data_IF_037575228505
#
_entry.id   IF_037575228505
#
_cell.length_a   1.000
_cell.length_b   1.000
_cell.length_c   1.000
_cell.angle_alpha   90.00
_cell.angle_beta   90.00
_cell.angle_gamma   90.00
#
_symmetry.space_group_name_H-M   'P 1'
#
loop_
_entity.id
_entity.type
_entity.pdbx_description
1 polymer ?
#
# COMPACT_ATOMS: atom_id res chain seq x y z
N UNK A 1 22.26 -29.88 1.00
CA UNK A 1 21.09 -29.77 2.30
C UNK A 1 19.90 -29.77 2.00
N UNK A 2 18.45 -30.68 2.08
CA UNK A 2 17.32 -30.21 1.65
C UNK A 2 16.68 -29.70 2.22
N UNK A 3 15.99 -28.60 2.00
CA UNK A 3 15.42 -27.97 2.69
C UNK A 3 13.85 -28.25 3.10
N UNK A 4 13.11 -28.47 3.65
CA UNK A 4 11.53 -28.67 3.76
C UNK A 4 10.54 -27.53 3.60
N UNK A 5 9.66 -27.99 3.44
CA UNK A 5 8.55 -26.79 3.15
C UNK A 5 8.48 -25.38 4.16
N UNK A 6 8.22 -26.28 5.66
CA UNK A 6 7.91 -25.41 6.25
C UNK A 6 9.10 -24.77 6.77
N UNK A 7 10.65 -25.09 6.54
CA UNK A 7 11.70 -23.98 6.34
C UNK A 7 11.99 -22.65 5.60
N UNK A 8 11.24 -23.74 3.92
CA UNK A 8 11.38 -22.53 3.29
C UNK A 8 10.16 -21.54 3.80
N UNK A 9 8.91 -21.57 3.98
CA UNK A 9 8.39 -20.77 4.54
C UNK A 9 8.45 -20.00 5.26
N UNK A 10 9.52 -20.17 6.07
CA UNK A 10 9.67 -19.41 7.41
C UNK A 10 11.21 -18.59 6.97
N UNK A 11 12.03 -19.39 6.07
CA UNK A 11 13.61 -18.79 5.70
C UNK A 11 13.08 -18.05 4.45
N UNK A 12 12.57 -17.82 3.02
CA UNK A 12 12.38 -17.51 2.23
C UNK A 12 11.15 -16.17 2.35
N UNK A 13 12.37 -15.13 1.67
CA UNK A 13 10.86 -13.90 1.24
C UNK A 13 9.66 -14.76 0.74
N UNK A 14 8.72 -13.76 0.88
CA UNK A 14 7.41 -13.57 0.48
C UNK A 14 7.68 -13.39 -1.39
N UNK A 15 6.80 -14.08 -2.07
CA UNK A 15 6.48 -13.49 -3.55
C UNK A 15 5.77 -12.47 -3.29
N UNK A 16 6.35 -11.44 -3.84
CA UNK A 16 4.90 -9.53 -3.95
C UNK A 16 3.61 -9.67 -4.45
N UNK A 17 3.05 -11.39 -5.76
CA UNK A 17 2.13 -11.46 -6.27
C UNK A 17 0.98 -11.76 -5.71
N UNK A 18 1.30 -12.47 -4.52
CA UNK A 18 -0.06 -13.84 -3.76
C UNK A 18 -0.20 -12.37 -2.90
N UNK A 19 -1.12 -11.53 -3.27
CA UNK A 19 -1.44 -10.60 -1.86
C UNK A 19 -3.26 -10.03 -2.73
N UNK A 20 -3.78 -9.57 -1.30
CA UNK A 20 -5.19 -9.72 -1.11
C UNK A 20 -5.49 -7.89 -0.79
N UNK A 21 -6.45 -7.29 -1.42
CA UNK A 21 -6.46 -5.91 -0.53
C UNK A 21 -7.85 -6.34 -0.31
N UNK A 22 -8.36 -5.65 1.01
CA UNK A 22 -9.74 -4.94 1.08
C UNK A 22 -9.90 -3.74 1.49
N UNK A 23 -11.32 -3.56 0.96
CA UNK A 23 -11.56 -2.13 1.79
C UNK A 23 -13.47 -2.30 2.37
N UNK A 24 -13.27 -1.38 3.25
CA UNK A 24 -13.99 -1.03 4.36
C UNK A 24 -14.72 -2.71 4.26
N UNK A 25 -13.92 -3.92 4.37
CA UNK A 25 -14.67 -5.33 4.66
C UNK A 25 -14.67 -6.05 3.36
N UNK A 26 -14.82 -5.28 2.57
CA UNK A 26 -15.20 -6.12 0.83
C UNK A 26 -13.57 -6.51 -0.10
N UNK A 27 -13.34 -7.05 -0.35
CA UNK A 27 -12.53 -7.83 -1.50
C UNK A 27 -12.85 -7.01 -2.32
N UNK A 28 -11.10 -6.64 -2.85
CA UNK A 28 -10.99 -5.79 -3.97
C UNK A 28 -9.63 -6.49 -4.73
N UNK A 29 -9.74 -6.62 -6.27
CA UNK A 29 -8.92 -7.21 -6.86
C UNK A 29 -8.27 -5.96 -7.88
N UNK A 30 -6.46 -5.94 -7.20
CA UNK A 30 -6.10 -5.20 -8.15
C UNK A 30 -4.89 -6.17 -8.36
N UNK A 31 -4.26 -5.51 -10.09
CA UNK A 31 -3.29 -5.54 -10.67
C UNK A 31 -1.58 -5.31 -9.97
N UNK A 32 -1.81 -4.19 -8.96
CA UNK A 32 -0.69 -3.77 -8.49
C UNK A 32 -0.95 -3.31 -7.24
N UNK A 33 -0.65 -3.07 -6.10
CA UNK A 33 -0.30 -1.60 -4.84
C UNK A 33 0.84 -1.40 -4.75
N UNK A 34 1.40 -0.01 -5.02
CA UNK A 34 2.53 0.17 -4.51
C UNK A 34 2.55 1.70 -3.56
N UNK A 35 3.98 2.30 -3.39
CA UNK A 35 3.57 3.33 -2.52
C UNK A 35 3.11 3.08 -1.19
N UNK A 36 3.03 2.23 -0.41
CA UNK A 36 3.14 1.81 0.85
C UNK A 36 4.36 1.95 2.00
N UNK A 37 4.20 2.89 2.53
CA UNK A 37 5.55 3.46 2.87
C UNK A 37 5.26 3.91 4.50
N UNK A 38 5.83 3.82 5.47
CA UNK A 38 6.24 4.59 7.11
C UNK A 38 7.21 6.07 6.89
N UNK A 39 7.06 6.57 7.62
CA UNK A 39 8.34 7.47 7.52
C UNK A 39 7.87 8.54 9.11
N UNK A 40 9.28 8.41 9.60
CA UNK A 40 8.94 9.70 10.57
C UNK A 40 9.69 11.12 10.33
N UNK A 41 8.78 11.82 11.18
CA UNK A 41 9.27 12.89 10.48
C UNK A 41 10.80 14.01 10.91
N UNK A 42 12.04 13.87 10.90
CA UNK A 42 12.92 14.14 11.49
C UNK A 42 13.31 16.34 11.59
N UNK A 43 12.91 16.53 13.24
CA UNK A 43 13.59 17.80 13.36
C UNK A 43 14.92 18.03 13.90
N UNK A 44 15.69 19.15 13.22
CA UNK A 44 16.94 19.60 13.52
C UNK A 44 17.12 20.91 14.44
N UNK A 45 17.79 20.81 15.22
CA UNK A 45 17.70 22.12 15.84
C UNK A 45 19.64 21.92 16.21
N UNK A 46 19.55 23.25 15.92
CA UNK A 46 20.82 23.95 16.22
C UNK A 46 21.09 25.76 16.87
N UNK A 47 21.74 25.93 17.68
CA UNK A 47 21.71 27.46 18.38
C UNK A 47 23.50 27.69 18.10
N UNK A 48 23.98 28.58 18.92
CA UNK A 48 24.72 29.58 18.73
C UNK A 48 25.87 29.02 20.01
N UNK A 49 25.58 27.93 20.22
CA UNK A 49 26.44 26.78 21.30
C UNK A 49 26.37 25.19 20.11
N UNK A 50 26.03 25.10 19.39
CA UNK A 50 25.85 23.48 18.78
C UNK A 50 27.44 23.25 17.88
N UNK A 51 28.25 24.15 17.84
CA UNK A 51 29.87 24.20 18.02
C UNK A 51 30.38 23.11 18.88
N UNK A 52 29.76 23.51 20.35
CA UNK A 52 30.41 22.60 21.45
C UNK A 52 29.22 21.20 21.63
N UNK A 53 28.37 21.32 21.02
CA UNK A 53 27.60 20.19 21.44
C UNK A 53 27.25 19.11 20.40
N UNK A 54 27.33 19.85 19.44
CA UNK A 54 27.24 19.40 17.64
C UNK A 54 25.14 19.87 17.58
N UNK A 55 25.07 19.36 16.11
CA UNK A 55 23.12 19.58 15.72
C UNK A 55 22.82 18.49 16.68
N UNK A 56 21.50 19.39 17.16
CA UNK A 56 20.08 18.40 18.16
C UNK A 56 19.13 17.23 16.94
N UNK A 57 19.33 16.27 16.66
CA UNK A 57 18.21 15.47 15.99
C UNK A 57 17.36 15.02 17.07
N UNK A 58 15.71 15.08 16.59
CA UNK A 58 14.58 15.09 17.26
C UNK A 58 14.18 14.04 15.89
N UNK A 59 13.14 12.88 16.33
CA UNK A 59 12.71 12.20 15.54
C UNK A 59 11.32 12.43 15.72
N UNK A 60 10.36 12.71 14.90
CA UNK A 60 8.79 12.54 15.62
C UNK A 60 7.73 11.47 14.67
N UNK A 61 6.97 11.08 15.22
CA UNK A 61 6.03 10.14 14.33
C UNK A 61 4.97 10.89 14.30
N UNK A 62 4.72 11.60 13.06
CA UNK A 62 3.85 12.16 12.44
C UNK A 62 2.76 10.92 11.45
N UNK A 63 1.86 11.13 11.88
CA UNK A 63 0.64 10.67 11.07
C UNK A 63 0.62 11.25 9.60
N UNK A 64 1.11 11.07 8.61
CA UNK A 64 1.24 11.92 7.51
C UNK A 64 0.33 11.32 6.29
N UNK A 65 -0.13 11.87 5.58
CA UNK A 65 -1.05 11.08 4.13
C UNK A 65 0.52 10.85 3.12
N UNK A 66 0.35 9.45 2.86
CA UNK A 66 1.37 9.22 1.51
C UNK A 66 0.60 8.67 0.32
N UNK A 67 1.22 8.93 -0.65
CA UNK A 67 0.73 8.32 -2.07
C UNK A 67 0.59 6.80 -2.43
N UNK A 68 -0.38 5.85 -2.47
CA UNK A 68 -0.91 5.30 -3.02
C UNK A 68 -0.91 4.71 -4.34
N UNK A 69 -0.94 3.84 -4.80
CA UNK A 69 -1.03 3.72 -6.20
C UNK A 69 -1.37 2.47 -6.53
N UNK A 70 -2.55 2.44 -6.76
CA UNK A 70 -3.13 1.24 -7.23
C UNK A 70 -4.04 1.09 -8.81
N UNK A 71 -3.31 -0.53 -9.12
CA UNK A 71 -3.22 -1.10 -10.78
C UNK A 71 -4.81 -1.62 -10.33
N UNK A 72 -5.97 -1.68 -11.62
CA UNK A 72 -7.19 -2.65 -11.76
C UNK A 72 -7.36 -2.76 -13.35
N UNK A 73 -7.26 -3.92 -13.47
CA UNK A 73 -7.86 -4.31 -14.82
C UNK A 73 -9.59 -3.81 -15.14
N UNK A 74 -9.79 -3.27 -16.10
CA UNK A 74 -11.20 -2.83 -16.40
C UNK A 74 -11.79 -3.75 -16.94
N UNK A 75 -12.96 -4.33 -16.04
CA UNK A 75 -14.06 -5.32 -17.03
C UNK A 75 -15.09 -4.53 -17.04
N UNK A 76 -15.92 -5.42 -17.82
CA UNK A 76 -17.02 -5.12 -17.94
C UNK A 76 -18.37 -4.85 -16.49
N UNK A 77 -19.02 -3.93 -16.28
CA UNK A 77 -19.83 -3.86 -15.59
C UNK A 77 -18.93 -3.44 -14.08
N UNK A 78 -17.97 -3.67 -13.71
CA UNK A 78 -17.28 -2.75 -12.81
C UNK A 78 -16.69 -1.64 -12.53
N UNK A 79 -17.43 -0.87 -12.04
CA UNK A 79 -16.97 0.13 -11.19
C UNK A 79 -16.92 0.82 -10.06
N UNK A 80 -16.42 0.08 -9.02
CA UNK A 80 -16.26 0.15 -8.00
C UNK A 80 -14.69 1.22 -7.73
N UNK A 81 -14.09 1.60 -8.61
CA UNK A 81 -12.85 2.14 -8.45
C UNK A 81 -13.44 3.81 -8.35
N UNK A 82 -14.78 3.91 -9.69
CA UNK A 82 -15.43 5.32 -9.65
C UNK A 82 -16.01 5.57 -8.67
N UNK A 83 -16.83 4.68 -8.31
CA UNK A 83 -17.52 4.86 -7.10
C UNK A 83 -17.20 5.07 -5.86
N UNK A 84 -15.99 4.71 -5.31
CA UNK A 84 -15.33 4.87 -4.17
C UNK A 84 -14.20 6.59 -4.65
N UNK A 85 -13.98 6.83 -5.51
CA UNK A 85 -14.00 8.07 -5.96
C UNK A 85 -14.45 9.43 -5.42
N UNK A 86 -16.00 9.21 -5.98
CA UNK A 86 -17.45 9.63 -5.31
C UNK A 86 -17.44 10.07 -4.00
N UNK A 87 -16.98 8.70 -3.13
CA UNK A 87 -17.51 8.80 -1.91
C UNK A 87 -16.78 9.40 -0.90
N UNK A 88 -17.50 10.30 0.20
CA UNK A 88 -17.13 11.58 0.84
C UNK A 88 -16.21 10.85 2.05
N UNK A 89 -17.01 9.51 2.30
CA UNK A 89 -16.17 9.22 3.94
C UNK A 89 -14.97 8.72 3.83
N UNK A 90 -13.99 8.69 5.07
CA UNK A 90 -12.51 8.29 5.08
C UNK A 90 -12.87 6.75 5.49
N UNK A 91 -12.44 5.66 4.84
CA UNK A 91 -12.59 4.18 4.73
C UNK A 91 -11.27 3.59 5.19
N UNK A 92 -11.22 2.67 5.56
CA UNK A 92 -10.26 1.87 6.33
C UNK A 92 -9.40 0.46 5.02
N UNK A 93 -8.70 0.76 4.62
CA UNK A 93 -8.17 -0.62 3.69
C UNK A 93 -6.82 -1.09 4.68
N UNK A 94 -6.70 -2.62 3.68
CA UNK A 94 -6.30 -3.97 4.30
C UNK A 94 -5.43 -4.24 2.94
N UNK A 95 -3.85 -4.52 3.03
CA UNK A 95 -3.61 -5.18 1.72
C UNK A 95 -2.32 -6.17 2.46
N UNK A 96 -3.04 -7.42 2.69
CA UNK A 96 -2.66 -8.74 2.82
C UNK A 96 -1.53 -9.77 2.21
N UNK A 97 -0.58 -9.91 2.61
CA UNK A 97 0.64 -10.67 2.00
C UNK A 97 -0.07 -12.14 2.06
N UNK A 98 0.28 -13.17 0.85
CA UNK A 98 0.02 -13.95 1.20
C UNK A 98 0.99 -15.43 1.28
N UNK A 99 0.99 -16.58 1.80
CA UNK A 99 2.12 -17.12 1.58
C UNK A 99 1.76 -18.56 -0.01
N UNK A 100 2.50 -19.33 -0.54
CA UNK A 100 2.51 -20.37 -1.42
C UNK A 100 0.95 -20.89 -1.44
N UNK A 101 0.48 -21.31 -0.18
CA UNK A 101 -0.93 -21.58 -0.22
C UNK A 101 -1.83 -20.69 -0.51
N UNK A 102 -2.22 -19.69 -0.75
CA UNK A 102 -2.73 -18.48 -0.38
C UNK A 102 -3.17 -18.33 0.99
N UNK A 103 -2.49 -18.49 2.09
CA UNK A 103 -2.59 -17.90 3.51
C UNK A 103 -2.40 -16.66 3.43
N UNK A 104 -3.35 -15.42 4.05
CA UNK A 104 -2.33 -14.29 4.20
C UNK A 104 -1.31 -14.31 5.68
N UNK A 105 -0.26 -13.96 5.51
CA UNK A 105 0.47 -13.60 6.88
C UNK A 105 1.34 -12.87 7.44
N UNK A 106 0.97 -11.43 6.69
CA UNK A 106 1.10 -10.32 6.64
C UNK A 106 0.13 -9.44 6.46
N UNK A 107 0.00 -8.19 7.37
CA UNK A 107 -0.56 -7.28 6.83
C UNK A 107 -0.46 -5.91 6.63
N UNK A 108 -0.53 -4.92 5.91
CA UNK A 108 -0.46 -3.59 6.25
C UNK A 108 -2.06 -2.87 6.37
N UNK A 109 -2.20 -2.83 7.24
CA UNK A 109 -3.29 -1.99 7.67
C UNK A 109 -3.39 -0.50 7.51
N UNK A 110 -4.76 0.29 7.37
CA UNK A 110 -4.46 1.38 6.47
C UNK A 110 -5.52 1.91 7.44
N UNK A 111 -5.61 2.98 8.67
CA UNK A 111 -6.37 3.69 8.71
C UNK A 111 -7.58 4.72 7.88
N UNK A 112 -7.16 5.29 7.10
CA UNK A 112 -7.56 6.32 6.50
C UNK A 112 -7.46 6.61 5.19
N UNK A 113 -8.19 6.32 4.51
CA UNK A 113 -7.75 6.31 2.60
C UNK A 113 -8.98 7.27 2.09
N UNK A 114 -7.89 7.86 1.14
CA UNK A 114 -8.87 9.52 0.42
C UNK A 114 -8.67 9.22 -0.44
N UNK A 115 -9.52 8.75 -1.88
CA UNK A 115 -9.16 8.57 -3.41
C UNK A 115 -9.01 10.05 -3.93
N UNK A 116 -8.15 10.09 -4.59
CA UNK A 116 -8.08 11.79 -5.12
C UNK A 116 -7.85 11.60 -7.26
N UNK A 117 -7.57 10.30 -7.96
CA UNK A 117 -7.56 10.78 -8.80
C UNK A 117 -7.60 9.00 -9.44
N UNK A 118 -8.08 8.90 -10.42
CA UNK A 118 -8.27 7.83 -11.48
C UNK A 118 -7.85 8.45 -12.89
N UNK A 119 -7.06 7.61 -13.73
CA UNK A 119 -6.56 7.33 -14.80
C UNK A 119 -7.25 6.13 -15.91
N UNK A 120 -7.96 6.67 -16.41
CA UNK A 120 -7.96 6.00 -17.28
C UNK A 120 -6.99 5.45 -18.32
N UNK A 121 -7.01 4.11 -18.77
CA UNK A 121 -5.94 3.04 -19.46
C UNK A 121 -5.84 4.27 -20.87
N UNK A 122 -4.56 4.20 -21.18
CA UNK A 122 -4.86 5.04 -22.75
C UNK A 122 -5.39 3.65 -24.21
N UNK A 123 -6.08 4.56 -24.86
CA UNK A 123 -6.69 3.91 -25.80
C UNK A 123 -6.29 4.00 -27.23
N UNK A 124 -5.13 2.72 -27.23
CA UNK A 124 -5.06 2.28 -28.73
C UNK A 124 -5.29 1.37 -29.48
N UNK A 125 -5.87 1.31 -30.84
CA UNK A 125 -5.85 0.09 -31.39
C UNK A 125 -5.39 -0.62 -31.55
N UNK A 126 -3.71 -0.39 -31.86
CA UNK A 126 -2.84 -0.91 -32.33
C UNK A 126 -2.21 -2.16 -30.76
N UNK A 127 -3.06 -1.72 -29.46
CA UNK A 127 -2.03 -1.97 -28.64
C UNK A 127 -3.10 -3.86 -28.32
N UNK A 128 -1.84 -4.91 -27.74
CA UNK A 128 -2.60 -6.06 -27.60
C UNK A 128 -2.32 -5.76 -25.72
N UNK A 129 -2.34 -4.80 -25.25
CA UNK A 129 -2.37 -5.07 -23.81
C UNK A 129 -3.40 -4.71 -23.07
N UNK A 130 -3.87 -5.37 -21.90
CA UNK A 130 -4.54 -5.33 -21.31
C UNK A 130 -5.33 -3.52 -20.81
N UNK A 131 -6.70 -2.99 -20.53
CA UNK A 131 -6.89 -1.80 -20.41
C UNK A 131 -6.91 -2.41 -18.59
N UNK A 132 -6.18 -0.75 -17.93
CA UNK A 132 -5.56 -1.02 -16.43
C UNK A 132 -5.99 0.68 -16.06
N UNK A 133 -7.27 0.47 -15.20
CA UNK A 133 -7.56 1.90 -14.84
C UNK A 133 -6.51 2.34 -13.36
N UNK A 134 -5.96 3.49 -13.49
CA UNK A 134 -4.85 3.64 -12.22
C UNK A 134 -5.42 4.65 -11.03
N UNK A 135 -5.22 4.52 -9.99
CA UNK A 135 -5.91 5.52 -9.03
C UNK A 135 -4.94 5.85 -8.05
N UNK A 136 -5.28 6.82 -7.80
CA UNK A 136 -3.96 7.05 -6.80
C UNK A 136 -5.15 7.96 -5.76
N UNK A 137 -4.41 7.22 -4.43
CA UNK A 137 -5.10 7.88 -3.18
C UNK A 137 -4.28 8.02 -2.15
N UNK A 138 -4.59 8.89 -0.92
CA UNK A 138 -4.10 8.92 0.06
C UNK A 138 -4.24 8.28 1.39
N UNK A 139 -3.06 7.53 1.74
CA UNK A 139 -3.26 7.27 2.90
C UNK A 139 -2.88 7.77 3.99
N UNK A 140 -3.15 7.25 5.14
CA UNK A 140 -2.40 7.42 6.40
C UNK A 140 -2.89 6.65 7.62
N UNK A 141 -1.75 6.75 8.77
CA UNK A 141 -2.09 5.28 9.82
C UNK A 141 -2.09 3.55 9.41
N UNK A 142 -0.48 3.70 8.40
CA UNK A 142 -0.51 2.78 8.04
C UNK A 142 0.46 1.94 8.95
N UNK A 143 0.11 0.56 9.35
CA UNK A 143 0.62 -0.61 10.34
C UNK A 143 0.84 -1.53 9.82
N UNK A 144 1.78 -2.42 10.39
CA UNK A 144 2.33 -3.77 10.26
C UNK A 144 2.02 -4.73 10.92
N UNK A 145 1.25 -5.92 10.28
CA UNK A 145 0.65 -6.79 11.36
C UNK A 145 0.76 -8.44 10.83
N UNK A 146 1.69 -8.81 11.13
CA UNK A 146 1.71 -10.83 12.00
C UNK A 146 0.18 -11.43 11.68
N UNK A 147 0.27 -11.80 10.77
CA UNK A 147 -1.51 -13.12 10.71
C UNK A 147 -0.97 -14.11 11.28
N UNK A 148 -0.06 -14.36 11.74
CA UNK A 148 0.06 -16.15 12.24
C UNK A 148 1.34 -16.27 12.75
#
# INVERSE_FOLDING_TARGET
MVITVEQQATTYPLPAYNFRVSRAGQTMRFAKVSGLQREHKVITYRDGLSFLDGELIARYHLDQYVSVTLEQGVVQGENSLHAWLEATALQAMEVQLCNAKGVPVLAWRIARTIPIKITAPSFDARSNEVAIDVMEIKASGITIVPLT
#
